data_IF_256209264100
#
_entry.id   IF_256209264100
#
_cell.length_a   1.000
_cell.length_b   1.000
_cell.length_c   1.000
_cell.angle_alpha   90.00
_cell.angle_beta   90.00
_cell.angle_gamma   90.00
#
_symmetry.space_group_name_H-M   'P 1'
#
loop_
_entity.id
_entity.type
_entity.pdbx_description
1 polymer ?
#
# COMPACT_ATOMS: atom_id res chain seq x y z
N UNK A 1 -3.13 31.77 20.08
CA UNK A 1 -2.69 30.99 19.41
C UNK A 1 -3.32 29.60 19.70
N UNK A 2 -4.77 29.37 19.60
CA UNK A 2 -5.57 28.18 19.46
C UNK A 2 -4.74 26.52 18.31
N UNK A 3 -4.23 26.30 19.52
CA UNK A 3 -3.24 24.95 18.75
C UNK A 3 -4.47 24.02 18.85
N UNK A 4 -5.50 23.91 17.03
CA UNK A 4 -6.33 23.41 16.72
C UNK A 4 -5.92 21.36 16.50
N UNK A 5 -6.54 20.70 16.56
CA UNK A 5 -6.13 19.00 15.98
C UNK A 5 -6.47 18.94 14.19
N UNK A 6 -5.04 20.12 14.00
CA UNK A 6 -5.33 20.16 12.67
C UNK A 6 -5.37 18.92 11.17
N UNK A 7 -4.83 17.81 12.39
CA UNK A 7 -4.24 16.74 11.55
C UNK A 7 -5.61 15.56 12.10
N UNK A 8 -6.74 15.80 12.87
CA UNK A 8 -7.27 15.29 13.51
C UNK A 8 -6.40 13.83 14.21
N UNK A 9 -5.80 13.90 15.13
CA UNK A 9 -4.59 12.79 15.79
C UNK A 9 -5.74 12.78 16.66
N UNK A 10 -5.84 13.42 17.50
CA UNK A 10 -7.27 13.19 18.86
C UNK A 10 -8.14 12.94 18.19
N UNK A 11 -9.32 13.24 17.06
CA UNK A 11 -10.51 12.33 16.73
C UNK A 11 -10.10 11.16 16.19
N UNK A 12 -9.11 10.86 15.20
CA UNK A 12 -8.55 9.45 15.15
C UNK A 12 -8.14 8.50 16.08
N UNK A 13 -7.82 9.43 17.41
CA UNK A 13 -7.34 8.69 18.34
C UNK A 13 -8.18 7.04 18.64
N UNK A 14 -8.72 6.86 19.29
CA UNK A 14 -9.82 6.09 19.30
C UNK A 14 -10.39 5.00 18.47
N UNK A 15 -10.50 5.35 17.55
CA UNK A 15 -10.34 3.89 16.14
C UNK A 15 -9.14 3.49 16.00
N UNK A 16 -8.32 4.66 16.49
CA UNK A 16 -6.74 3.87 16.00
C UNK A 16 -6.55 2.66 16.96
N UNK A 17 -7.06 3.08 18.87
CA UNK A 17 -6.34 2.49 19.41
C UNK A 17 -7.81 0.81 19.37
N UNK A 18 -8.80 1.18 18.89
CA UNK A 18 -9.98 0.09 18.99
C UNK A 18 -9.27 -0.85 17.70
N UNK A 19 -8.78 -0.53 16.74
CA UNK A 19 -8.39 -1.57 15.12
C UNK A 19 -7.08 -2.02 15.60
N UNK A 20 -5.95 -1.60 16.28
CA UNK A 20 -5.31 -2.02 16.61
C UNK A 20 -4.87 -3.17 17.93
N UNK A 21 -5.61 -2.70 18.68
CA UNK A 21 -6.40 -4.26 19.50
C UNK A 21 -7.06 -5.88 18.89
N UNK A 22 -7.74 -4.83 17.52
CA UNK A 22 -8.52 -6.18 16.41
C UNK A 22 -7.27 -6.54 16.04
N UNK A 23 -6.19 -6.52 15.26
CA UNK A 23 -4.95 -6.80 14.60
C UNK A 23 -4.06 -7.67 15.62
N UNK A 24 -4.40 -6.98 16.99
CA UNK A 24 -3.28 -8.00 18.34
C UNK A 24 -4.26 -9.26 18.32
N UNK A 25 -5.69 -9.17 17.91
CA UNK A 25 -6.39 -10.51 18.14
C UNK A 25 -6.14 -11.35 16.65
N UNK A 26 -5.88 -10.33 15.87
CA UNK A 26 -5.94 -11.52 14.37
C UNK A 26 -4.14 -11.84 14.66
N UNK A 27 -3.62 -11.61 14.92
CA UNK A 27 -2.05 -11.71 15.05
C UNK A 27 -1.94 -13.34 15.77
N UNK A 28 -2.99 -13.46 16.32
CA UNK A 28 -2.53 -14.39 17.22
C UNK A 28 -3.42 -16.05 16.58
N UNK A 29 -4.49 -15.36 15.36
CA UNK A 29 -4.60 -16.47 14.28
C UNK A 29 -3.76 -16.52 13.49
N UNK A 30 -2.95 -17.25 13.47
CA UNK A 30 -1.74 -17.61 13.05
C UNK A 30 -2.33 -17.76 10.74
N UNK A 31 -2.39 -18.93 10.94
CA UNK A 31 -3.29 -18.90 9.77
C UNK A 31 -4.31 -17.91 8.86
N UNK A 32 -4.79 -17.46 9.76
CA UNK A 32 -5.66 -16.19 9.08
C UNK A 32 -4.66 -14.68 8.64
N UNK A 33 -3.65 -14.65 9.66
CA UNK A 33 -2.69 -13.70 9.32
C UNK A 33 -2.20 -14.43 8.34
N UNK A 34 -1.55 -15.00 7.84
CA UNK A 34 -0.78 -15.38 6.55
C UNK A 34 -1.32 -15.47 5.37
N UNK A 35 -2.59 -15.76 5.57
CA UNK A 35 -3.95 -15.77 4.24
C UNK A 35 -4.38 -14.32 3.89
N UNK A 36 -4.55 -13.12 5.12
CA UNK A 36 -4.48 -12.11 5.18
C UNK A 36 -3.10 -11.32 4.10
N UNK A 37 -1.80 -12.26 4.43
CA UNK A 37 -0.49 -11.77 4.23
C UNK A 37 -0.18 -11.71 2.45
N UNK A 38 -0.36 -13.02 2.12
CA UNK A 38 -0.72 -13.45 0.74
C UNK A 38 -1.45 -13.24 -0.13
N UNK A 39 -3.01 -12.82 0.72
CA UNK A 39 -3.90 -11.81 0.02
C UNK A 39 -3.30 -10.41 -0.72
N UNK A 40 -2.53 -9.72 0.45
CA UNK A 40 -1.76 -8.54 -0.23
C UNK A 40 -0.88 -8.60 -1.27
N UNK A 41 -0.24 -9.73 -0.82
CA UNK A 41 0.64 -9.64 -1.93
C UNK A 41 0.35 -10.34 -3.58
N UNK A 42 0.02 -11.13 -3.58
CA UNK A 42 -1.18 -11.26 -4.67
C UNK A 42 -1.67 -10.18 -5.49
N UNK A 43 -1.95 -9.09 -5.00
CA UNK A 43 -2.53 -8.26 -5.22
C UNK A 43 -1.70 -7.07 -5.69
N UNK A 44 -0.58 -6.95 -5.10
CA UNK A 44 1.05 -6.04 -5.55
C UNK A 44 0.87 -5.67 -7.64
N UNK A 45 0.59 -6.41 -8.22
CA UNK A 45 0.80 -6.48 -9.37
C UNK A 45 0.45 -5.07 -9.85
N UNK A 46 -0.70 -4.22 -9.84
CA UNK A 46 -0.64 -2.65 -10.42
C UNK A 46 0.03 -1.92 -9.45
N UNK A 47 0.36 -1.49 -8.46
CA UNK A 47 1.53 -0.95 -7.81
C UNK A 47 3.15 -1.11 -8.55
N UNK A 48 3.49 -2.30 -9.23
CA UNK A 48 4.63 -1.89 -10.22
C UNK A 48 5.25 -1.00 -10.78
N UNK A 49 6.18 -0.17 -10.47
CA UNK A 49 6.67 0.80 -10.93
C UNK A 49 7.29 0.34 -12.76
N UNK A 50 7.26 -1.18 -13.12
CA UNK A 50 7.06 -1.04 -14.95
C UNK A 50 5.82 -0.90 -15.28
N UNK A 51 5.03 -1.30 -14.28
CA UNK A 51 3.26 -0.92 -14.93
C UNK A 51 3.44 0.85 -14.93
N UNK A 52 3.95 1.68 -14.28
CA UNK A 52 4.21 3.09 -14.54
C UNK A 52 4.89 3.19 -15.41
N UNK A 53 6.07 2.84 -15.80
CA UNK A 53 7.21 3.41 -16.70
C UNK A 53 6.71 3.25 -17.56
N UNK A 54 5.97 2.25 -17.99
CA UNK A 54 5.61 1.56 -19.70
C UNK A 54 4.61 2.77 -19.69
N UNK A 55 3.45 3.25 -18.64
CA UNK A 55 2.42 3.97 -18.73
C UNK A 55 3.09 5.31 -19.42
N UNK A 56 3.91 5.65 -18.67
CA UNK A 56 5.40 6.94 -18.97
C UNK A 56 5.63 7.17 -20.51
N UNK A 57 6.33 5.95 -20.53
CA UNK A 57 7.08 6.01 -21.66
C UNK A 57 6.16 5.55 -23.17
N UNK A 58 4.64 4.83 -22.78
CA UNK A 58 3.81 4.79 -23.97
C UNK A 58 2.84 6.61 -23.89
N UNK A 59 2.63 6.63 -23.10
CA UNK A 59 1.96 8.25 -22.99
C UNK A 59 2.28 9.33 -23.41
N UNK A 60 3.94 9.70 -22.50
CA UNK A 60 4.17 11.00 -22.04
C UNK A 60 5.48 10.81 -23.07
N UNK A 61 6.31 9.72 -22.83
CA UNK A 61 7.65 10.53 -23.47
C UNK A 61 7.99 9.81 -24.64
N UNK A 62 7.11 8.78 -25.46
CA UNK A 62 6.82 8.26 -26.80
C UNK A 62 8.27 7.70 -27.09
N UNK A 63 8.65 6.51 -26.38
CA UNK A 63 9.95 5.89 -26.33
C UNK A 63 9.36 4.49 -26.47
N UNK A 64 10.13 3.79 -27.36
CA UNK A 64 10.16 1.91 -27.00
C UNK A 64 11.40 1.16 -26.41
N UNK A 65 11.25 0.44 -25.84
CA UNK A 65 12.61 -0.61 -25.36
C UNK A 65 13.69 -0.61 -26.28
N UNK A 66 14.54 -0.21 -26.19
CA UNK A 66 15.74 -0.85 -26.70
C UNK A 66 16.44 -2.23 -26.63
N UNK A 67 16.19 -2.97 -28.26
CA UNK A 67 17.27 -4.62 -27.22
C UNK A 67 18.54 -4.23 -27.53
N UNK A 68 19.22 -4.89 -27.54
CA UNK A 68 21.15 -4.67 -27.18
C UNK A 68 20.73 -6.00 -27.30
N UNK A 69 21.45 -6.09 -29.11
CA UNK A 69 21.87 -7.27 -29.36
C UNK A 69 23.11 -7.62 -29.46
N UNK A 70 23.63 -8.79 -29.79
CA UNK A 70 25.23 -9.30 -29.74
C UNK A 70 26.18 -8.77 -31.21
#
# INVERSE_FOLDING_TARGET
MQYHDYYQAFADFRSYVEIQKAVDEKYKQRDQWIESTIQNIVNMGFFSSDRTIKEYAERIWKVEPVQLGD
#
